data_IF_589502044970
#
_entry.id   IF_589502044970
#
_cell.length_a   1.000
_cell.length_b   1.000
_cell.length_c   1.000
_cell.angle_alpha   90.00
_cell.angle_beta   90.00
_cell.angle_gamma   90.00
#
_symmetry.space_group_name_H-M   'P 1'
#
loop_
_entity.id
_entity.type
_entity.pdbx_description
1 polymer ?
#
# COMPACT_ATOMS: atom_id res chain seq x y z
N UNK A 1 8.52 -12.83 28.16
CA UNK A 1 7.24 -12.49 28.73
C UNK A 1 7.14 -10.96 28.93
N UNK A 2 6.39 -10.10 27.73
CA UNK A 2 6.12 -9.37 28.60
C UNK A 2 5.07 -8.75 27.76
N UNK A 3 4.16 -9.11 28.14
CA UNK A 3 2.05 -8.63 27.41
C UNK A 3 1.95 -7.11 27.01
N UNK A 4 2.55 -6.83 25.60
CA UNK A 4 2.24 -5.39 25.61
C UNK A 4 0.33 -5.19 24.97
N UNK A 5 0.06 -4.64 25.70
CA UNK A 5 -1.53 -4.88 25.70
C UNK A 5 -1.94 -3.53 25.26
N UNK A 6 -1.89 -3.04 24.00
CA UNK A 6 -2.01 -1.49 23.64
C UNK A 6 -2.80 -0.92 23.77
N UNK A 7 -3.04 0.01 24.56
CA UNK A 7 -4.48 0.60 23.98
C UNK A 7 -4.69 1.13 23.07
N UNK A 8 -5.88 0.93 22.14
CA UNK A 8 -6.59 1.62 21.58
C UNK A 8 -6.53 2.65 21.50
N UNK A 9 -5.25 3.88 21.31
CA UNK A 9 -5.47 5.56 21.36
C UNK A 9 -6.28 5.61 20.04
N UNK A 10 -7.47 6.41 20.06
CA UNK A 10 -7.72 6.95 18.74
C UNK A 10 -6.95 7.84 18.16
N UNK A 11 -6.09 7.62 17.39
CA UNK A 11 -5.22 8.87 16.36
C UNK A 11 -6.22 9.67 15.93
N UNK A 12 -6.17 10.62 16.20
CA UNK A 12 -6.99 11.94 15.46
C UNK A 12 -6.22 11.61 14.14
N UNK A 13 -7.72 11.40 12.73
CA UNK A 13 -7.42 10.91 12.00
C UNK A 13 -6.91 12.24 11.41
N UNK A 14 -5.91 12.47 10.55
CA UNK A 14 -5.51 13.30 9.95
C UNK A 14 -6.30 13.38 8.95
N UNK A 15 -6.96 15.02 8.45
CA UNK A 15 -7.37 14.97 7.17
C UNK A 15 -6.87 14.52 6.02
N UNK A 16 -7.37 13.56 5.55
CA UNK A 16 -6.60 12.83 3.93
C UNK A 16 -7.55 14.24 3.09
N UNK A 17 -5.67 14.04 2.36
CA UNK A 17 -5.48 15.42 1.20
C UNK A 17 -7.11 14.90 0.27
N UNK A 18 -6.97 13.89 -0.46
CA UNK A 18 -7.96 13.45 -0.95
C UNK A 18 -9.40 12.24 -0.71
N UNK A 19 -10.59 12.63 -0.99
CA UNK A 19 -11.44 11.71 -0.63
C UNK A 19 -11.44 10.25 -0.65
N UNK A 20 -11.12 8.96 -0.07
CA UNK A 20 -10.37 7.79 -0.45
C UNK A 20 -11.24 6.85 0.34
N UNK A 21 -11.86 5.85 -0.23
CA UNK A 21 -12.51 4.70 0.45
C UNK A 21 -11.39 3.56 0.12
N UNK A 22 -11.71 2.80 1.66
CA UNK A 22 -10.69 1.37 2.06
C UNK A 22 -12.09 0.47 1.55
N UNK A 23 -11.69 -0.71 0.70
CA UNK A 23 -12.54 -1.62 0.27
C UNK A 23 -12.08 -3.43 0.55
N UNK A 24 -12.49 -4.11 0.84
CA UNK A 24 -12.26 -5.36 0.66
C UNK A 24 -13.42 -6.24 0.38
N UNK A 25 -13.50 -7.33 -0.37
CA UNK A 25 -14.51 -8.59 -0.60
C UNK A 25 -14.13 -9.66 -0.64
N UNK A 26 -15.30 -10.58 -0.23
CA UNK A 26 -15.26 -11.44 0.51
C UNK A 26 -15.60 -12.40 -1.01
N UNK A 27 -14.90 -13.27 -1.87
CA UNK A 27 -15.63 -14.21 -2.79
C UNK A 27 -15.88 -15.65 -2.43
N UNK A 28 -16.72 -16.35 -3.07
CA UNK A 28 -16.64 -17.81 -2.58
C UNK A 28 -15.94 -18.62 -4.06
N UNK A 29 -15.21 -19.40 -3.03
CA UNK A 29 -13.73 -19.48 -3.81
C UNK A 29 -14.13 -20.64 -5.19
N UNK A 30 -15.59 -20.98 -4.76
CA UNK A 30 -16.23 -22.63 -6.13
C UNK A 30 -16.67 -21.64 -7.31
N UNK A 31 -17.63 -20.82 -7.16
CA UNK A 31 -18.25 -19.96 -7.76
C UNK A 31 -18.19 -18.57 -8.37
N UNK A 32 -17.18 -18.49 -7.84
CA UNK A 32 -16.27 -16.78 -7.64
C UNK A 32 -16.98 -15.78 -7.60
N UNK A 33 -18.46 -16.23 -6.56
CA UNK A 33 -19.21 -14.79 -6.58
C UNK A 33 -18.84 -13.72 -5.67
N UNK A 34 -19.62 -12.78 -5.68
CA UNK A 34 -18.98 -12.15 -4.35
C UNK A 34 -19.93 -12.24 -3.28
N UNK A 35 -19.51 -12.54 -2.44
CA UNK A 35 -20.67 -12.78 -1.12
C UNK A 35 -21.05 -11.90 -0.36
N UNK A 36 -19.51 -10.90 0.35
CA UNK A 36 -19.88 -9.89 0.42
C UNK A 36 -18.59 -8.23 -0.13
N UNK A 37 -19.41 -7.21 0.70
CA UNK A 37 -18.41 -6.42 0.14
C UNK A 37 -18.30 -5.10 1.37
N UNK A 38 -17.54 -4.97 2.04
CA UNK A 38 -16.88 -4.41 2.97
C UNK A 38 -16.57 -2.89 2.69
N UNK A 39 -16.63 -1.87 3.14
CA UNK A 39 -15.93 -0.02 3.19
C UNK A 39 -15.70 0.93 4.05
N UNK A 40 -14.93 1.19 4.28
CA UNK A 40 -14.73 2.41 4.98
C UNK A 40 -14.36 3.88 4.17
N UNK A 41 -15.00 4.74 4.25
CA UNK A 41 -14.19 6.17 3.99
C UNK A 41 -13.37 7.09 4.84
N UNK A 42 -12.87 7.84 4.02
CA UNK A 42 -11.82 8.97 5.18
C UNK A 42 -13.07 9.85 5.97
N UNK A 43 -14.17 9.88 5.74
CA UNK A 43 -14.95 11.07 6.19
C UNK A 43 -15.73 10.03 6.99
N UNK A 44 -15.37 8.50 7.35
CA UNK A 44 -15.86 7.52 8.51
C UNK A 44 -17.16 7.28 8.33
N UNK A 45 -17.97 6.98 6.96
CA UNK A 45 -18.99 6.43 6.34
C UNK A 45 -18.42 4.80 6.02
N UNK A 46 -19.32 3.72 6.63
CA UNK A 46 -18.63 2.07 6.17
C UNK A 46 -19.80 1.89 5.55
N UNK A 47 -19.61 0.66 4.77
CA UNK A 47 -20.54 -0.13 3.69
C UNK A 47 -20.23 -1.65 4.59
N UNK A 48 -21.35 -2.16 4.28
CA UNK A 48 -20.98 -3.64 4.62
C UNK A 48 -22.58 -4.37 3.80
N UNK A 49 -22.38 -4.76 2.42
CA UNK A 49 -23.50 -4.65 2.15
C UNK A 49 -23.07 -6.04 0.99
N UNK A 50 -23.77 -6.23 -0.12
CA UNK A 50 -23.71 -7.72 -1.06
C UNK A 50 -24.21 -6.82 -2.33
N UNK A 51 -24.40 -5.22 -2.14
CA UNK A 51 -25.88 -4.73 -3.15
C UNK A 51 -24.26 -4.14 -4.16
N UNK A 52 -24.36 -4.19 -4.83
CA UNK A 52 -23.67 -3.60 -6.42
C UNK A 52 -24.12 -2.24 -6.00
N UNK A 53 -25.30 -1.74 -6.64
CA UNK A 53 -26.04 -0.46 -6.69
C UNK A 53 -25.67 0.54 -5.35
N UNK A 54 -25.28 -0.27 -4.05
CA UNK A 54 -25.54 0.42 -2.92
C UNK A 54 -23.97 0.99 -3.04
N UNK A 55 -23.27 0.14 -3.34
CA UNK A 55 -21.35 0.26 -3.11
C UNK A 55 -21.64 1.14 -3.95
N UNK A 56 -21.97 1.46 -5.56
CA UNK A 56 -21.49 2.69 -6.16
C UNK A 56 -22.09 3.70 -5.55
N UNK A 57 -23.45 3.74 -4.61
CA UNK A 57 -23.93 4.73 -4.38
C UNK A 57 -22.38 5.56 -2.81
N UNK A 58 -21.90 4.49 -2.44
CA UNK A 58 -21.00 4.16 -1.27
C UNK A 58 -19.92 5.14 -2.24
N UNK A 59 -19.29 4.57 -3.08
CA UNK A 59 -18.27 5.66 -3.33
C UNK A 59 -18.92 6.68 -4.43
N UNK A 60 -19.72 7.37 -4.32
CA UNK A 60 -19.66 8.58 -4.78
C UNK A 60 -19.52 9.71 -3.74
N UNK A 61 -18.48 10.57 -4.58
CA UNK A 61 -17.42 11.63 -4.73
C UNK A 61 -16.37 10.87 -3.64
N UNK A 62 -16.28 9.49 -3.44
CA UNK A 62 -14.37 9.57 -3.56
C UNK A 62 -13.69 9.41 -5.25
N UNK A 63 -12.39 9.82 -4.80
CA UNK A 63 -11.22 10.16 -5.78
C UNK A 63 -10.51 8.47 -5.49
N UNK A 64 -9.81 8.15 -4.67
CA UNK A 64 -8.79 7.80 -4.46
C UNK A 64 -9.88 6.11 -4.24
N UNK A 65 -9.53 4.85 -4.36
CA UNK A 65 -9.73 3.06 -3.73
C UNK A 65 -8.52 2.37 -3.53
N UNK A 66 -8.70 2.00 -2.19
CA UNK A 66 -7.35 1.48 -1.74
C UNK A 66 -8.04 0.62 -1.00
N UNK A 67 -7.50 -0.98 -0.83
CA UNK A 67 -7.31 -2.09 -1.06
C UNK A 67 -6.30 -2.86 -0.51
N UNK A 68 -5.93 -3.60 0.26
CA UNK A 68 -5.04 -4.98 0.36
C UNK A 68 -5.18 -5.91 -0.86
N UNK A 69 -3.77 -6.18 -1.78
CA UNK A 69 -4.03 -6.73 -2.70
C UNK A 69 -4.70 -6.31 -4.08
N UNK A 70 -5.75 -5.49 -3.54
CA UNK A 70 -6.90 -4.92 -4.53
C UNK A 70 -6.93 -5.06 -5.67
N UNK A 71 -5.52 -4.97 -6.39
CA UNK A 71 -5.09 -4.89 -7.82
C UNK A 71 -5.22 -6.13 -8.78
N UNK A 72 -4.71 -7.42 -8.17
CA UNK A 72 -4.79 -8.59 -7.99
C UNK A 72 -5.75 -9.20 -7.88
N UNK A 73 -6.42 -9.24 -6.71
CA UNK A 73 -7.82 -9.92 -6.37
C UNK A 73 -9.18 -9.07 -6.68
N UNK A 74 -9.77 -8.16 -5.87
CA UNK A 74 -11.04 -7.33 -5.94
C UNK A 74 -11.15 -7.05 -6.97
N UNK A 75 -10.71 -6.36 -7.83
CA UNK A 75 -10.93 -5.44 -9.04
C UNK A 75 -11.46 -6.24 -10.29
N UNK A 76 -11.26 -7.16 -10.06
CA UNK A 76 -11.56 -8.49 -11.13
C UNK A 76 -13.12 -8.56 -11.05
N UNK A 77 -14.22 -8.32 -9.98
CA UNK A 77 -14.73 -8.35 -9.15
C UNK A 77 -15.83 -7.04 -9.25
N UNK A 78 -15.14 -6.04 -9.01
CA UNK A 78 -15.79 -4.39 -8.48
C UNK A 78 -15.16 -3.85 -9.43
N UNK A 79 -14.35 -3.90 -10.31
CA UNK A 79 -14.03 -2.99 -11.83
C UNK A 79 -15.21 -2.16 -12.27
N UNK A 80 -15.91 -2.76 -12.57
CA UNK A 80 -17.45 -2.08 -13.32
C UNK A 80 -18.44 -1.35 -12.44
N UNK A 81 -18.77 -1.98 -11.12
CA UNK A 81 -18.60 -0.63 -10.37
C UNK A 81 -17.93 0.28 -9.82
N UNK A 82 -16.56 0.45 -9.76
CA UNK A 82 -15.70 1.05 -9.76
C UNK A 82 -15.91 2.20 -10.31
N UNK A 83 -15.96 1.68 -12.12
CA UNK A 83 -16.13 2.48 -13.23
C UNK A 83 -17.63 3.04 -12.96
N UNK A 84 -18.69 2.47 -12.93
CA UNK A 84 -19.88 3.18 -12.93
C UNK A 84 -19.46 4.60 -11.85
N UNK A 85 -18.69 4.17 -10.40
CA UNK A 85 -18.75 5.51 -9.59
C UNK A 85 -17.57 6.36 -9.88
N UNK A 86 -17.38 6.78 -11.09
CA UNK A 86 -16.15 7.24 -11.96
C UNK A 86 -14.70 7.05 -11.19
N UNK A 87 -14.50 5.80 -10.70
CA UNK A 87 -13.14 5.68 -10.37
C UNK A 87 -12.32 5.16 -11.23
N UNK A 88 -11.14 6.06 -11.48
CA UNK A 88 -9.71 5.41 -12.55
C UNK A 88 -9.15 4.30 -12.19
N UNK A 89 -9.19 3.58 -12.86
CA UNK A 89 -7.86 2.60 -12.61
C UNK A 89 -6.57 2.86 -12.30
N UNK A 90 -6.06 3.66 -12.53
CA UNK A 90 -5.23 4.45 -12.17
C UNK A 90 -4.98 5.44 -10.63
N UNK A 91 -5.91 5.60 -10.42
CA UNK A 91 -6.58 5.91 -9.16
C UNK A 91 -6.58 5.09 -7.74
N UNK A 92 -6.39 3.54 -7.85
CA UNK A 92 -6.79 2.22 -7.02
C UNK A 92 -5.23 2.52 -6.88
N UNK A 93 -5.38 2.24 -4.99
CA UNK A 93 -3.76 1.62 -4.34
C UNK A 93 -4.01 0.64 -4.09
N UNK A 94 -3.19 -0.08 -3.60
CA UNK A 94 -2.93 -1.44 -3.35
C UNK A 94 -1.50 -1.32 -1.89
N UNK A 95 -2.30 -1.95 -0.93
CA UNK A 95 -0.93 -1.88 0.61
C UNK A 95 -0.23 -3.12 0.00
N UNK A 96 -0.68 -4.07 -0.31
CA UNK A 96 0.46 -5.41 -0.66
C UNK A 96 1.60 -4.88 -1.59
N UNK A 97 2.19 -4.05 -2.53
CA UNK A 97 2.86 -3.68 -2.46
C UNK A 97 3.74 -2.50 -2.41
N UNK A 98 2.89 -2.09 -1.57
CA UNK A 98 3.84 -0.68 -0.23
C UNK A 98 4.61 -1.25 0.36
N UNK A 99 3.99 -2.74 1.03
CA UNK A 99 4.13 -3.23 2.33
C UNK A 99 6.38 -3.23 2.35
N UNK A 100 6.57 -4.04 1.45
CA UNK A 100 7.33 -4.54 1.21
C UNK A 100 8.47 -3.25 0.98
N UNK A 101 8.78 -2.25 0.39
CA UNK A 101 9.08 -0.92 -0.27
C UNK A 101 9.43 -0.34 1.40
N UNK A 102 8.15 -0.59 2.29
CA UNK A 102 8.22 0.51 3.34
C UNK A 102 8.63 -0.14 4.58
N UNK A 103 8.14 -1.26 4.88
CA UNK A 103 8.84 -2.43 5.77
C UNK A 103 9.58 -3.82 5.35
N UNK A 104 10.99 -3.35 4.78
CA UNK A 104 11.31 -4.63 4.09
C UNK A 104 12.10 -5.73 5.08
N UNK A 105 11.64 -5.29 6.49
CA UNK A 105 11.98 -6.06 7.58
C UNK A 105 10.95 -7.06 8.28
N UNK A 106 10.32 -6.74 7.75
CA UNK A 106 8.52 -7.36 8.13
C UNK A 106 8.60 -8.76 7.73
N UNK A 107 8.51 -9.56 8.39
CA UNK A 107 8.27 -11.26 8.09
C UNK A 107 7.27 -11.66 7.27
N UNK A 108 6.34 -11.17 7.04
CA UNK A 108 5.27 -11.44 6.33
C UNK A 108 4.40 -9.91 6.00
N UNK A 109 3.87 -9.60 5.18
CA UNK A 109 3.01 -8.66 3.86
C UNK A 109 1.68 -8.44 4.21
N UNK A 110 1.00 -9.96 4.51
CA UNK A 110 -0.07 -10.10 4.13
C UNK A 110 -1.08 -9.52 5.10
N UNK A 111 -2.86 -8.98 5.16
CA UNK A 111 -2.85 -7.99 6.26
C UNK A 111 -3.02 -9.74 7.10
N UNK A 112 -2.75 -9.33 8.79
CA UNK A 112 -3.15 -10.48 9.58
C UNK A 112 -4.10 -10.95 9.71
N UNK A 113 -4.75 -11.70 9.55
CA UNK A 113 -5.97 -12.41 9.86
C UNK A 113 -6.20 -12.59 11.51
N UNK A 114 -7.11 -12.09 12.42
CA UNK A 114 -7.22 -12.06 13.26
C UNK A 114 -7.14 -13.71 14.37
N UNK A 115 -6.56 -13.80 15.58
CA UNK A 115 -6.25 -15.50 16.28
C UNK A 115 -7.55 -16.30 15.82
N UNK A 116 -7.70 -17.24 15.03
CA UNK A 116 -9.05 -18.12 14.75
C UNK A 116 -9.72 -19.02 16.20
N UNK A 117 -9.45 -18.25 16.67
CA UNK A 117 -9.87 -19.01 18.64
C UNK A 117 -11.29 -17.86 18.77
N UNK A 118 -11.77 -17.01 17.94
CA UNK A 118 -13.15 -16.22 18.46
C UNK A 118 -13.47 -16.48 16.91
N UNK A 119 -14.45 -17.39 17.28
CA UNK A 119 -15.59 -17.80 16.60
C UNK A 119 -16.35 -16.49 15.46
N UNK A 120 -16.95 -16.84 14.74
CA UNK A 120 -18.39 -15.57 13.59
C UNK A 120 -17.65 -15.05 12.99
N UNK A 121 -16.81 -14.31 13.07
CA UNK A 121 -16.25 -13.05 12.72
C UNK A 121 -14.65 -13.62 11.02
N UNK A 122 -14.86 -14.97 10.90
CA UNK A 122 -13.98 -15.37 9.82
C UNK A 122 -13.63 -14.92 8.45
N UNK A 123 -13.64 -13.51 8.23
CA UNK A 123 -13.99 -13.04 6.85
C UNK A 123 -15.16 -12.24 7.21
N UNK A 124 -14.85 -10.83 7.67
CA UNK A 124 -15.35 -9.66 7.76
C UNK A 124 -14.93 -8.70 7.05
N UNK A 125 -14.87 -8.22 5.64
CA UNK A 125 -14.58 -7.66 4.23
C UNK A 125 -14.21 -5.83 5.10
N UNK A 126 -15.60 -5.73 6.24
CA UNK A 126 -15.54 -4.04 6.74
C UNK A 126 -14.09 -4.25 7.78
N UNK A 127 -14.08 -5.32 8.19
CA UNK A 127 -12.90 -4.73 9.47
C UNK A 127 -11.41 -5.23 8.69
N UNK A 128 -11.21 -6.09 7.45
CA UNK A 128 -10.09 -6.23 6.69
C UNK A 128 -9.90 -4.39 5.57
N UNK A 129 -10.82 -4.07 5.41
CA UNK A 129 -11.14 -2.14 5.07
C UNK A 129 -10.29 -1.99 5.77
N UNK A 130 -10.88 -1.93 7.26
CA UNK A 130 -10.39 -1.09 8.35
C UNK A 130 -9.11 -1.37 8.74
N UNK A 131 -8.69 -2.82 8.57
CA UNK A 131 -6.83 -2.86 8.85
C UNK A 131 -6.03 -2.45 7.27
N UNK A 132 -6.61 -2.25 6.14
CA UNK A 132 -6.38 -2.11 4.93
C UNK A 132 -6.01 -0.01 5.21
N UNK A 133 -6.79 0.58 5.64
CA UNK A 133 -7.20 2.12 6.23
C UNK A 133 -5.67 1.99 7.20
N UNK A 134 -5.76 1.33 8.02
CA UNK A 134 -4.47 2.01 9.29
C UNK A 134 -3.27 1.52 8.67
N UNK A 135 -3.09 0.09 7.96
CA UNK A 135 -1.69 0.34 6.99
C UNK A 135 -0.97 1.14 6.15
N UNK A 136 -2.02 1.46 5.93
CA UNK A 136 -2.14 2.61 4.16
C UNK A 136 -1.19 3.51 5.44
N UNK A 137 -2.16 4.16 6.51
CA UNK A 137 -1.38 4.99 7.18
C UNK A 137 -0.09 5.10 7.46
N UNK A 138 0.45 3.88 8.48
CA UNK A 138 1.44 3.55 8.19
C UNK A 138 2.62 3.83 7.05
N UNK A 139 2.29 2.90 5.91
CA UNK A 139 2.42 3.50 4.90
C UNK A 139 2.87 4.80 4.37
N UNK A 140 2.10 5.84 4.39
CA UNK A 140 2.39 7.00 4.18
C UNK A 140 3.49 7.73 5.17
N UNK A 141 3.00 7.24 6.69
CA UNK A 141 4.30 7.82 7.35
C UNK A 141 5.68 7.28 7.33
N UNK A 142 5.79 5.61 6.94
CA UNK A 142 6.93 5.22 6.68
C UNK A 142 7.42 5.72 5.41
N UNK A 143 6.79 5.88 4.36
CA UNK A 143 7.52 6.80 3.39
C UNK A 143 8.19 8.31 3.61
N UNK A 144 7.44 9.04 4.41
CA UNK A 144 7.63 10.70 4.58
C UNK A 144 8.74 10.42 5.90
N UNK A 145 9.26 9.53 5.99
CA UNK A 145 10.32 9.63 7.71
C UNK A 145 11.36 8.96 6.61
N UNK A 146 11.60 8.45 5.21
CA UNK A 146 13.00 8.27 4.44
C UNK A 146 13.38 9.38 4.13
N UNK A 147 14.64 9.10 3.82
CA UNK A 147 15.48 10.35 3.33
C UNK A 147 14.93 11.01 2.09
N UNK A 148 15.20 12.25 1.73
CA UNK A 148 14.46 12.80 0.02
C UNK A 148 15.54 12.35 -0.96
N UNK A 149 16.41 11.70 -0.88
CA UNK A 149 17.40 10.83 -2.18
C UNK A 149 16.92 9.03 -2.48
N UNK A 150 15.86 8.83 -0.93
CA UNK A 150 15.32 7.59 -1.32
C UNK A 150 14.57 7.66 -2.05
N UNK A 151 13.23 8.76 -1.76
CA UNK A 151 12.15 9.06 -2.30
C UNK A 151 12.29 9.20 -3.52
N UNK A 152 13.44 10.41 -3.97
CA UNK A 152 13.17 10.74 -5.20
C UNK A 152 13.72 9.48 -6.20
N UNK A 153 14.35 8.15 -5.85
CA UNK A 153 15.00 6.92 -6.16
C UNK A 153 13.73 6.18 -6.55
N UNK A 154 12.75 6.03 -5.19
CA UNK A 154 11.62 5.25 -5.54
C UNK A 154 10.41 5.52 -6.60
N UNK A 155 10.36 7.15 -6.35
CA UNK A 155 9.65 7.68 -7.49
C UNK A 155 10.27 7.73 -8.77
N UNK A 156 11.31 7.84 -9.12
CA UNK A 156 12.31 7.24 -10.73
C UNK A 156 11.78 6.15 -11.15
N UNK A 157 11.98 4.82 -10.47
CA UNK A 157 11.85 3.74 -10.24
C UNK A 157 10.45 3.20 -10.02
N UNK A 158 9.45 3.66 -9.26
CA UNK A 158 8.00 2.82 -9.47
C UNK A 158 7.04 4.39 -9.68
N UNK A 159 7.11 5.91 -10.13
CA UNK A 159 6.23 6.34 -10.43
C UNK A 159 5.12 6.08 -11.08
N UNK A 160 5.97 5.34 -12.15
CA UNK A 160 4.76 5.19 -13.37
C UNK A 160 4.48 3.88 -13.62
N UNK A 161 4.56 2.96 -12.37
CA UNK A 161 3.93 1.70 -12.73
C UNK A 161 3.11 1.24 -12.09
N UNK A 162 2.22 0.93 -12.98
CA UNK A 162 1.03 0.48 -12.14
C UNK A 162 0.45 0.32 -10.93
N UNK A 163 1.42 -0.32 -9.90
CA UNK A 163 1.18 -0.82 -8.77
C UNK A 163 1.20 0.33 -7.51
N UNK A 164 2.54 1.27 -8.39
CA UNK A 164 2.19 2.33 -7.14
C UNK A 164 2.18 4.06 -7.67
N UNK A 165 1.43 4.17 -9.23
CA UNK A 165 1.37 5.61 -9.32
C UNK A 165 0.49 6.07 -8.85
N UNK A 166 -0.56 5.31 -8.49
CA UNK A 166 -1.55 5.90 -7.39
C UNK A 166 -1.21 5.92 -5.81
N UNK A 167 -0.48 5.65 -5.49
CA UNK A 167 -0.07 5.71 -4.10
C UNK A 167 1.21 7.58 -4.07
N UNK A 168 2.00 7.56 -5.44
CA UNK A 168 2.47 9.11 -5.75
C UNK A 168 1.74 10.28 -5.75
N UNK A 169 0.56 10.15 -6.64
CA UNK A 169 -0.58 10.94 -7.04
C UNK A 169 -1.33 11.14 -6.00
N UNK A 170 -1.34 10.15 -4.83
CA UNK A 170 -2.44 10.42 -3.63
C UNK A 170 -1.63 11.18 -2.63
N UNK A 171 -0.44 10.87 -2.57
CA UNK A 171 0.34 11.75 -1.55
C UNK A 171 0.94 12.71 -2.31
N UNK A 172 0.82 13.05 -3.12
CA UNK A 172 1.17 14.63 -4.21
C UNK A 172 2.86 14.32 -4.57
N UNK A 173 3.74 13.32 -4.16
CA UNK A 173 4.73 13.74 -4.29
C UNK A 173 5.43 13.46 -6.29
N UNK A 174 5.82 14.40 -6.40
CA UNK A 174 6.56 14.96 -7.53
C UNK A 174 8.21 14.96 -7.50
N UNK A 175 9.00 14.82 -8.34
CA UNK A 175 10.17 14.51 -8.38
C UNK A 175 10.67 15.09 -9.46
N UNK A 176 12.06 16.30 -10.01
CA UNK A 176 12.70 16.43 -11.06
C UNK A 176 12.68 14.98 -11.60
N UNK A 177 13.27 15.34 -13.23
CA UNK A 177 13.76 14.51 -14.07
C UNK A 177 15.46 13.91 -13.95
N UNK A 178 15.65 13.22 -12.56
CA UNK A 178 16.72 12.84 -12.38
C UNK A 178 17.57 11.58 -13.00
N UNK A 179 18.96 11.38 -13.54
CA UNK A 179 19.14 10.23 -13.59
C UNK A 179 19.12 9.53 -12.54
N UNK A 180 18.53 8.42 -12.50
CA UNK A 180 18.11 7.25 -11.54
C UNK A 180 19.25 6.50 -10.92
N UNK A 181 19.97 6.17 -11.89
CA UNK A 181 21.24 5.45 -11.69
C UNK A 181 21.91 6.34 -11.14
N UNK A 182 22.92 7.40 -11.13
CA UNK A 182 23.25 8.30 -10.66
C UNK A 182 23.14 8.03 -9.14
N UNK A 183 21.87 8.60 -8.95
CA UNK A 183 21.08 8.83 -7.62
C UNK A 183 21.40 7.46 -6.77
N UNK A 184 20.82 6.12 -7.21
CA UNK A 184 21.18 4.85 -6.93
C UNK A 184 22.55 4.62 -6.86
N UNK A 185 23.79 4.94 -7.46
CA UNK A 185 25.57 5.09 -7.21
C UNK A 185 25.74 6.13 -6.11
N UNK A 186 25.06 6.95 -6.15
CA UNK A 186 25.44 8.31 -4.99
C UNK A 186 24.92 7.44 -3.38
N UNK A 187 23.60 7.07 -3.57
CA UNK A 187 23.07 7.02 -2.28
C UNK A 187 23.82 5.39 -1.73
N UNK A 188 24.15 5.06 -2.23
CA UNK A 188 24.37 3.13 -2.09
C UNK A 188 25.79 2.63 -2.78
N UNK A 189 27.00 4.08 -2.76
CA UNK A 189 28.31 4.04 -3.45
C UNK A 189 28.95 2.45 -2.78
N UNK A 190 28.47 2.77 -1.55
CA UNK A 190 29.48 1.05 -0.38
C UNK A 190 28.80 -0.35 -0.59
N UNK A 191 27.54 -0.29 -1.10
CA UNK A 191 26.71 -1.58 -1.14
C UNK A 191 26.37 -2.18 -2.36
N UNK A 192 26.64 -1.12 -3.14
CA UNK A 192 26.31 -1.94 -4.61
C UNK A 192 27.96 -1.74 -5.40
N UNK A 193 28.12 -3.27 -5.94
CA UNK A 193 29.28 -3.33 -6.81
C UNK A 193 29.09 -2.72 -8.74
N UNK A 194 30.76 -1.50 -8.20
CA UNK A 194 30.44 -0.81 -9.19
C UNK A 194 30.14 -1.07 -10.94
N UNK A 195 30.34 -2.38 -11.22
CA UNK A 195 29.90 -3.01 -12.46
C UNK A 195 28.73 -3.79 -12.40
N UNK A 196 28.15 -3.38 -11.06
CA UNK A 196 26.64 -3.78 -11.64
C UNK A 196 25.93 -2.92 -12.71
N UNK A 197 25.43 -3.97 -13.64
CA UNK A 197 24.53 -3.64 -14.67
C UNK A 197 22.67 -2.65 -13.70
N UNK A 198 23.14 -1.32 -13.38
CA UNK A 198 22.12 -0.61 -12.96
C UNK A 198 21.08 -0.24 -13.94
N UNK A 199 21.74 0.05 -15.07
CA UNK A 199 20.73 0.39 -16.01
C UNK A 199 19.60 -0.91 -16.72
N UNK A 200 20.52 -1.51 -16.90
CA UNK A 200 19.42 -2.92 -16.98
C UNK A 200 18.17 -3.23 -16.24
N UNK A 201 18.32 -3.35 -14.84
CA UNK A 201 18.14 -3.06 -13.82
C UNK A 201 17.08 -2.62 -13.87
N UNK A 202 17.21 -1.28 -13.90
CA UNK A 202 15.97 0.04 -14.05
C UNK A 202 14.97 -0.32 -14.89
N UNK A 203 15.22 -0.54 -16.11
CA UNK A 203 14.77 -0.78 -17.46
C UNK A 203 13.80 -1.94 -17.38
N UNK A 204 14.32 -3.01 -16.99
CA UNK A 204 13.41 -4.45 -16.69
C UNK A 204 12.58 -4.79 -15.54
N UNK A 205 13.40 -4.35 -14.57
CA UNK A 205 13.06 -4.92 -12.98
C UNK A 205 12.92 -3.80 -12.28
N UNK A 206 12.49 -2.29 -12.24
CA UNK A 206 12.50 -1.36 -11.35
C UNK A 206 11.95 -1.87 -9.92
N UNK A 207 10.86 -2.82 -9.77
CA UNK A 207 10.12 -2.70 -8.54
C UNK A 207 10.79 -3.73 -7.68
N UNK A 208 11.39 -4.94 -8.44
CA UNK A 208 12.48 -5.63 -7.80
C UNK A 208 14.34 -4.67 -6.74
N UNK A 209 14.13 -4.30 -7.69
CA UNK A 209 15.49 -3.02 -7.05
C UNK A 209 15.05 -2.18 -6.48
N UNK A 210 13.66 -1.76 -6.30
CA UNK A 210 13.61 -0.90 -5.42
C UNK A 210 13.13 -1.78 -3.86
N UNK A 211 12.39 -2.59 -4.01
CA UNK A 211 12.50 -3.74 -3.03
C UNK A 211 13.89 -3.83 -2.03
N UNK A 212 14.92 -4.35 -3.34
CA UNK A 212 16.72 -4.40 -2.84
C UNK A 212 17.13 -3.09 -2.29
N UNK A 213 17.09 -2.27 -3.06
CA UNK A 213 17.70 -0.76 -2.40
C UNK A 213 16.93 -0.60 -0.79
N UNK A 214 15.65 -0.91 -0.79
CA UNK A 214 14.71 -0.84 0.46
C UNK A 214 15.39 -1.23 2.04
N UNK A 215 15.58 -2.61 1.27
CA UNK A 215 15.93 -3.82 2.10
C UNK A 215 17.68 -3.43 2.65
N UNK A 216 18.50 -2.96 1.45
CA UNK A 216 19.88 -2.53 2.10
C UNK A 216 20.13 -1.44 2.74
N UNK A 217 19.23 0.03 2.61
CA UNK A 217 19.01 1.09 3.61
C UNK A 217 18.51 0.67 4.83
N UNK A 218 17.42 -0.38 4.94
CA UNK A 218 16.75 -0.85 6.52
C UNK A 218 18.37 -1.39 7.17
N UNK A 219 18.89 -2.45 6.05
CA UNK A 219 20.04 -3.21 6.96
C UNK A 219 21.75 -1.98 7.59
N UNK A 220 21.61 -1.00 6.29
CA UNK A 220 22.82 -0.30 7.11
C UNK A 220 22.51 0.59 7.74
N UNK A 221 20.95 1.15 8.54
CA UNK A 221 20.10 2.06 9.40
C UNK A 221 20.66 0.97 10.70
N UNK A 222 20.42 -0.18 10.48
CA UNK A 222 20.49 -0.86 11.53
C UNK A 222 22.13 -1.31 12.11
N UNK A 223 23.03 -1.64 10.82
CA UNK A 223 24.71 -1.26 11.29
C UNK A 223 25.03 -0.07 12.11
N UNK A 224 24.48 1.07 11.65
CA UNK A 224 25.18 2.39 12.42
C UNK A 224 24.69 2.74 13.67
N UNK A 225 23.70 1.92 14.10
CA UNK A 225 22.57 1.81 15.38
C UNK A 225 23.18 1.30 16.36
N UNK A 226 23.83 0.24 16.21
CA UNK A 226 24.54 -1.08 17.11
C UNK A 226 25.85 -1.05 17.00
N UNK A 227 26.48 0.25 16.70
CA UNK A 227 28.01 0.71 16.40
C UNK A 227 28.35 1.50 17.26
N UNK A 228 27.56 2.14 18.17
CA UNK A 228 27.62 3.49 19.30
C UNK A 228 27.35 2.26 20.75
#
# INVERSE_FOLDING_TARGET
>A
FLLFVGRAGYHKIRKMKYPIAFIDTEIEPKSRQILDIGGVRSDGCEFHKKSFSDFVSFLSGTQFVCGHNILNHDIKYIGSALQDAGINPADVIDTLPLSPLLFPTKPYHALLKDDKLQTDEVNNPLNDSVKARCLFHDEIAAFQRKDDLLKEIFFGLLGNTPEFQAFFRFISYTSEKTDIEDLIRQKFEAEICIHADLAGMIAKHPIELAYCLSLIDSLVRHRKTHSI
#
